data_IF_555134165845
#
_entry.id   IF_555134165845
#
_cell.length_a   1.000
_cell.length_b   1.000
_cell.length_c   1.000
_cell.angle_alpha   90.00
_cell.angle_beta   90.00
_cell.angle_gamma   90.00
#
_symmetry.space_group_name_H-M   'P 1'
#
loop_
_entity.id
_entity.type
_entity.pdbx_description
1 polymer ?
#
# COMPACT_ATOMS: atom_id res chain seq x y z
N UNK A 1 2.32 -1.75 21.24
CA UNK A 1 1.65 -2.38 20.21
C UNK A 1 2.32 -2.02 19.38
N UNK A 2 2.44 -3.35 18.62
CA UNK A 2 3.42 -3.43 17.48
C UNK A 2 2.37 -2.74 16.06
N UNK A 3 3.02 -2.65 15.11
CA UNK A 3 1.97 -2.18 13.99
C UNK A 3 1.28 -3.18 13.00
N UNK A 4 1.53 -3.95 13.58
CA UNK A 4 1.06 -5.72 13.12
C UNK A 4 -0.44 -6.11 13.60
N UNK A 5 0.02 -5.96 15.04
CA UNK A 5 -0.76 -5.95 16.26
C UNK A 5 -2.25 -4.53 16.30
N UNK A 6 -1.40 -3.60 15.48
CA UNK A 6 -2.52 -2.33 15.13
C UNK A 6 -3.23 -2.68 13.82
N UNK A 7 -2.72 -3.12 12.82
CA UNK A 7 -3.28 -3.57 11.74
C UNK A 7 -4.43 -4.60 11.84
N UNK A 8 -3.84 -5.59 12.56
CA UNK A 8 -5.35 -6.70 12.68
C UNK A 8 -6.16 -6.09 13.95
N UNK A 9 -5.99 -5.30 14.45
CA UNK A 9 -7.06 -4.83 15.40
C UNK A 9 -7.87 -3.75 14.85
N UNK A 10 -7.23 -3.17 13.78
CA UNK A 10 -8.68 -1.94 13.05
C UNK A 10 -8.98 -3.13 12.26
N UNK A 11 -8.32 -3.74 11.37
CA UNK A 11 -9.16 -4.65 10.21
C UNK A 11 -10.20 -5.44 11.12
N UNK A 12 -10.00 -6.33 11.79
CA UNK A 12 -11.08 -6.97 12.52
C UNK A 12 -12.14 -6.12 13.43
N UNK A 13 -11.98 -5.03 13.73
CA UNK A 13 -13.10 -4.20 14.37
C UNK A 13 -13.84 -4.11 13.50
N UNK A 14 -13.20 -3.38 11.88
CA UNK A 14 -14.07 -2.98 11.09
C UNK A 14 -14.25 -4.15 9.92
N UNK A 15 -13.65 -4.52 9.82
CA UNK A 15 -13.86 -5.81 8.49
C UNK A 15 -14.80 -7.02 8.85
N UNK A 16 -15.87 -7.08 8.41
CA UNK A 16 -17.10 -8.10 9.12
C UNK A 16 -17.59 -8.75 7.39
N UNK A 17 -17.37 -8.31 6.78
CA UNK A 17 -17.91 -9.25 5.44
C UNK A 17 -17.05 -10.78 5.24
N UNK A 18 -18.30 -11.54 4.61
CA UNK A 18 -17.87 -13.19 3.97
C UNK A 18 -16.10 -12.76 3.49
N UNK A 19 -15.24 -14.06 3.85
CA UNK A 19 -14.27 -13.46 3.81
C UNK A 19 -12.87 -13.07 3.97
N UNK A 20 -13.03 -12.04 4.96
CA UNK A 20 -12.24 -11.11 5.37
C UNK A 20 -11.32 -11.99 6.92
N UNK A 21 -11.62 -12.90 7.23
CA UNK A 21 -10.58 -13.93 7.81
C UNK A 21 -9.72 -14.48 7.39
N UNK A 22 -10.26 -15.18 5.81
CA UNK A 22 -9.06 -15.96 5.39
C UNK A 22 -8.32 -14.81 4.24
N UNK A 23 -8.40 -13.73 4.39
CA UNK A 23 -7.79 -12.89 3.88
C UNK A 23 -6.35 -12.68 4.86
N UNK A 24 -6.92 -12.04 5.55
CA UNK A 24 -6.03 -11.38 6.97
C UNK A 24 -5.39 -13.04 7.53
N UNK A 25 -5.59 -14.41 7.25
CA UNK A 25 -5.01 -15.74 7.73
C UNK A 25 -4.37 -15.48 6.39
N UNK A 26 -4.49 -15.21 5.07
CA UNK A 26 -3.52 -15.12 3.93
C UNK A 26 -2.08 -14.01 3.99
N UNK A 27 -2.81 -12.78 4.69
CA UNK A 27 -1.83 -11.91 4.72
C UNK A 27 -1.13 -12.36 5.73
N UNK A 28 -0.99 -12.88 6.72
CA UNK A 28 -0.44 -13.07 8.20
C UNK A 28 0.84 -14.31 7.81
N UNK A 29 -0.14 -15.66 7.43
CA UNK A 29 0.71 -17.03 7.47
C UNK A 29 1.61 -17.17 5.79
N UNK A 30 1.01 -16.84 4.68
CA UNK A 30 1.08 -16.62 3.30
C UNK A 30 1.89 -16.22 2.74
N UNK A 31 1.83 -14.69 3.02
CA UNK A 31 2.56 -13.48 2.22
C UNK A 31 3.57 -12.76 2.79
N UNK A 32 4.48 -12.02 2.75
CA UNK A 32 5.61 -11.38 3.54
C UNK A 32 4.79 -9.81 4.15
N UNK A 33 3.79 -9.98 3.74
CA UNK A 33 2.84 -8.25 4.21
C UNK A 33 3.21 -7.28 5.39
N UNK A 34 3.53 -7.91 5.99
CA UNK A 34 3.62 -7.58 7.50
C UNK A 34 5.40 -7.50 8.04
N UNK A 35 6.33 -8.00 7.24
CA UNK A 35 7.77 -8.15 6.90
C UNK A 35 8.08 -7.35 5.50
N UNK A 36 7.60 -6.92 4.66
CA UNK A 36 8.22 -6.68 3.43
C UNK A 36 7.79 -5.04 3.15
N UNK A 37 9.02 -4.41 2.40
CA UNK A 37 9.06 -2.97 2.37
C UNK A 37 8.03 -2.05 1.58
N UNK A 38 7.71 -1.06 2.03
CA UNK A 38 6.78 -0.42 0.60
C UNK A 38 7.06 -0.10 -0.11
N UNK A 39 7.98 0.35 -0.28
CA UNK A 39 9.29 0.67 -2.06
C UNK A 39 10.87 0.21 -1.59
N UNK A 40 11.05 -0.25 -3.28
CA UNK A 40 12.89 -0.31 -2.79
C UNK A 40 13.80 0.64 -2.29
N UNK A 41 13.63 2.29 -2.51
CA UNK A 41 14.33 2.99 -1.99
C UNK A 41 13.79 4.21 -1.66
N UNK A 42 12.61 4.38 -1.58
CA UNK A 42 11.68 5.83 -1.38
C UNK A 42 11.09 5.74 0.33
N UNK A 43 9.53 6.45 0.27
CA UNK A 43 8.91 5.42 1.04
C UNK A 43 9.02 4.26 1.91
N UNK A 44 9.24 3.88 3.33
CA UNK A 44 9.10 2.87 3.95
C UNK A 44 9.91 1.55 3.34
N UNK A 45 11.06 2.13 2.76
CA UNK A 45 12.18 1.21 2.07
C UNK A 45 12.96 0.71 3.63
N UNK A 46 12.18 -0.51 4.17
CA UNK A 46 12.74 -0.95 5.40
C UNK A 46 11.64 -2.10 5.90
N UNK A 47 12.20 -3.01 6.77
CA UNK A 47 11.52 -4.51 7.28
C UNK A 47 9.71 -3.83 7.40
N UNK A 48 8.59 -4.38 7.38
CA UNK A 48 7.72 -3.81 8.06
C UNK A 48 7.23 -2.61 7.43
N UNK A 49 8.10 -2.00 6.36
CA UNK A 49 7.26 -1.08 5.82
C UNK A 49 6.38 -0.77 5.15
N UNK A 50 5.59 -1.97 4.29
CA UNK A 50 4.18 -2.23 4.06
C UNK A 50 2.90 -2.03 4.83
N UNK A 51 3.49 -2.79 5.69
CA UNK A 51 2.26 -2.62 7.11
C UNK A 51 1.91 -0.98 7.66
N UNK A 52 3.60 -0.48 7.66
CA UNK A 52 3.66 1.07 8.14
C UNK A 52 2.98 2.07 7.63
N UNK A 53 3.35 1.70 6.10
CA UNK A 53 2.34 2.52 5.22
C UNK A 53 1.17 2.37 4.93
N UNK A 54 0.19 1.32 4.91
CA UNK A 54 -1.42 0.78 5.05
C UNK A 54 -1.30 1.57 6.57
N UNK A 55 -1.39 1.28 7.51
CA UNK A 55 -1.05 2.33 8.48
C UNK A 55 -1.22 3.58 8.54
N UNK A 56 -0.68 4.47 8.28
CA UNK A 56 -0.22 5.64 8.21
C UNK A 56 -1.04 6.33 6.77
N UNK A 57 -1.23 5.35 5.98
CA UNK A 57 -2.97 5.77 4.95
C UNK A 57 -4.45 5.84 5.50
N UNK A 58 -4.57 4.77 6.70
CA UNK A 58 -5.37 4.69 7.46
C UNK A 58 -6.00 6.01 7.80
N UNK A 59 -4.75 6.24 8.66
CA UNK A 59 -5.02 7.34 9.84
C UNK A 59 -4.87 8.70 8.69
N UNK A 60 -4.42 8.71 7.76
CA UNK A 60 -4.09 10.21 6.84
C UNK A 60 -5.94 9.92 6.03
N UNK A 61 -6.15 8.81 5.70
CA UNK A 61 -7.77 8.63 5.50
C UNK A 61 -8.65 9.46 6.25
N UNK A 62 -8.71 8.75 7.32
CA UNK A 62 -9.58 8.51 7.97
C UNK A 62 -9.99 9.91 9.00
N UNK A 63 -8.88 10.50 9.56
CA UNK A 63 -8.65 12.08 10.55
C UNK A 63 -8.82 13.27 9.31
N UNK A 64 -8.90 13.10 8.28
CA UNK A 64 -8.86 13.73 6.74
C UNK A 64 -10.10 14.26 6.32
N UNK A 65 -10.78 12.92 6.27
CA UNK A 65 -11.78 13.15 5.14
C UNK A 65 -13.18 11.79 5.86
N UNK A 66 -12.98 11.57 7.08
CA UNK A 66 -14.00 10.44 7.35
C UNK A 66 -15.24 11.59 7.81
N UNK A 67 -16.70 11.36 7.80
CA UNK A 67 -17.64 11.85 8.18
C UNK A 67 -18.38 11.35 8.83
N UNK A 68 -19.91 11.66 9.95
CA UNK A 68 -20.84 10.94 10.34
C UNK A 68 -21.51 10.58 8.83
N UNK A 69 -21.92 8.77 8.71
CA UNK A 69 -21.98 7.94 7.98
C UNK A 69 -21.44 7.73 6.65
N UNK A 70 -20.58 7.84 6.96
CA UNK A 70 -19.82 7.20 6.09
C UNK A 70 -19.52 6.13 6.34
N UNK A 71 -18.32 5.00 5.89
CA UNK A 71 -18.65 3.67 6.19
C UNK A 71 -17.15 3.23 6.64
N UNK A 72 -17.20 3.02 7.54
CA UNK A 72 -15.34 2.84 8.23
C UNK A 72 -14.75 1.49 7.68
N UNK A 73 -16.05 0.48 7.48
CA UNK A 73 -15.55 -0.72 6.60
C UNK A 73 -15.03 -0.14 5.31
N UNK A 74 -15.41 0.65 4.77
CA UNK A 74 -14.60 0.94 3.64
C UNK A 74 -13.60 1.76 3.62
N UNK A 75 -13.34 2.38 4.68
CA UNK A 75 -11.93 2.99 4.98
C UNK A 75 -11.14 2.39 5.40
N UNK A 76 -11.44 1.19 6.07
CA UNK A 76 -10.41 0.17 6.65
C UNK A 76 -10.01 -0.48 5.22
N UNK A 77 -10.97 -0.88 4.44
CA UNK A 77 -10.30 -1.98 3.23
C UNK A 77 -9.85 -0.86 2.34
N UNK A 78 -10.53 -0.26 2.37
CA UNK A 78 -9.13 1.23 0.95
C UNK A 78 -8.18 1.00 1.38
N UNK A 79 -7.66 1.70 2.55
CA UNK A 79 -6.96 2.29 2.93
C UNK A 79 -5.32 1.26 3.33
N UNK A 80 -5.93 -0.40 4.06
CA UNK A 80 -5.08 -0.90 4.62
C UNK A 80 -4.68 -2.19 3.30
N UNK A 81 -5.07 -2.05 2.54
CA UNK A 81 -5.38 -2.90 1.40
C UNK A 81 -4.84 -2.55 -0.15
N UNK A 82 -5.06 -1.12 0.07
CA UNK A 82 -4.91 -0.38 -1.90
C UNK A 82 -3.20 -0.92 -2.02
N UNK A 83 -2.57 -1.20 -1.29
CA UNK A 83 -0.80 -1.67 -1.62
C UNK A 83 -0.69 -3.18 -1.44
N UNK A 84 -2.18 -3.63 -1.78
CA UNK A 84 -2.10 -5.38 -1.24
C UNK A 84 -0.82 -6.21 -2.64
N UNK A 85 -0.59 -5.60 -3.89
CA UNK A 85 -0.22 -5.86 -4.83
C UNK A 85 1.66 -6.41 -4.48
N UNK A 86 1.73 -5.35 -3.29
CA UNK A 86 3.31 -5.53 -2.99
C UNK A 86 3.73 -6.10 -2.40
N UNK A 87 2.75 -7.17 -1.94
CA UNK A 87 3.01 -8.73 -0.73
C UNK A 87 4.15 -9.48 -1.94
N UNK A 88 4.75 -9.98 -1.42
CA UNK A 88 5.74 -11.10 -1.84
C UNK A 88 6.30 -10.29 -3.65
N UNK A 89 6.51 -9.30 -3.41
CA UNK A 89 6.86 -8.65 -4.59
C UNK A 89 8.08 -8.04 -4.33
N UNK A 90 8.83 -8.07 -3.46
CA UNK A 90 10.50 -7.41 -3.14
C UNK A 90 11.21 -8.85 -2.80
N UNK A 91 12.85 -8.67 -3.28
CA UNK A 91 13.66 -9.55 -3.16
C UNK A 91 14.68 -8.33 -2.32
N UNK A 92 15.69 -9.14 -1.34
CA UNK A 92 16.71 -8.35 -0.54
C UNK A 92 17.98 -9.39 -2.16
N UNK A 93 18.72 -7.97 -2.82
CA UNK A 93 19.48 -8.36 -3.43
C UNK A 93 20.98 -7.26 -2.74
N UNK A 94 22.34 -7.85 -3.36
CA UNK A 94 23.90 -6.83 -2.65
C UNK A 94 23.80 -5.59 -3.78
N UNK A 95 24.19 -4.71 -3.46
CA UNK A 95 25.24 -3.96 -4.26
C UNK A 95 26.75 -3.35 -3.88
N UNK A 96 27.17 -3.30 -4.64
CA UNK A 96 28.91 -2.51 -4.24
C UNK A 96 28.08 -0.68 -3.93
N UNK A 97 28.97 -0.85 -2.99
CA UNK A 97 28.86 1.07 -2.56
C UNK A 97 30.29 0.87 -1.74
N UNK A 98 30.77 2.37 -2.26
CA UNK A 98 31.93 3.03 -1.75
C UNK A 98 31.64 3.63 -0.62
N UNK A 99 32.36 3.64 0.27
CA UNK A 99 32.27 3.84 1.76
C UNK A 99 33.74 5.23 1.82
N UNK A 100 32.39 6.10 1.53
CA UNK A 100 33.57 7.87 1.87
C UNK A 100 34.69 7.86 2.37
N UNK A 101 34.33 7.52 3.85
CA UNK A 101 35.02 7.43 5.52
C UNK A 101 35.99 6.83 4.80
N UNK A 102 36.37 5.13 4.21
CA UNK A 102 37.20 4.45 4.29
C UNK A 102 37.69 4.10 2.66
N UNK A 103 37.02 4.24 1.92
CA UNK A 103 37.57 4.61 0.23
C UNK A 103 37.61 2.92 0.01
N UNK A 104 36.88 2.11 1.04
CA UNK A 104 37.06 0.47 0.50
C UNK A 104 35.25 0.36 -0.27
N UNK A 105 35.41 -0.91 -1.19
CA UNK A 105 34.06 -1.41 -1.82
C UNK A 105 33.55 -2.27 -0.57
N UNK A 106 31.98 -2.16 -0.16
CA UNK A 106 31.35 -2.95 0.71
C UNK A 106 30.23 -3.20 0.05
N UNK A 107 29.92 -4.47 0.48
CA UNK A 107 28.18 -5.09 -0.05
C UNK A 107 27.06 -4.63 0.98
N UNK A 108 26.32 -3.77 0.61
CA UNK A 108 25.29 -3.70 1.31
C UNK A 108 23.98 -4.12 0.44
N UNK A 109 22.97 -4.64 1.24
CA UNK A 109 21.67 -5.05 0.76
C UNK A 109 21.06 -3.83 0.37
N UNK A 110 20.09 -4.32 -0.64
CA UNK A 110 19.14 -3.36 -1.12
C UNK A 110 17.46 -4.28 -1.38
N UNK A 111 16.45 -3.53 -1.63
CA UNK A 111 15.25 -3.75 -2.10
C UNK A 111 15.29 -4.06 -3.52
N UNK A 112 14.62 -5.03 -4.56
CA UNK A 112 14.52 -5.05 -5.72
C UNK A 112 13.21 -5.86 -6.29
N UNK A 113 12.36 -5.53 -7.16
CA UNK A 113 11.36 -5.90 -7.78
C UNK A 113 11.47 -7.06 -8.48
N UNK A 114 10.66 -8.33 -8.01
CA UNK A 114 10.68 -9.52 -8.57
C UNK A 114 8.85 -9.90 -8.34
N UNK A 115 8.37 -9.07 -9.55
CA UNK A 115 6.91 -9.16 -9.97
C UNK A 115 6.91 -10.69 -10.28
N UNK A 116 6.32 -11.44 -10.19
CA UNK A 116 5.62 -12.73 -10.04
C UNK A 116 4.39 -12.74 -10.92
N UNK A 117 3.49 -11.90 -10.61
CA UNK A 117 2.42 -11.61 -11.57
C UNK A 117 2.16 -10.11 -11.79
N UNK A 118 2.69 -9.82 -12.70
CA UNK A 118 2.14 -8.44 -13.79
C UNK A 118 0.85 -8.48 -14.30
N UNK A 119 0.71 -7.38 -13.18
CA UNK A 119 -1.31 -7.50 -14.00
C UNK A 119 -1.55 -5.82 -13.65
N UNK A 120 -0.63 -4.42 -13.45
CA UNK A 120 -0.47 -3.77 -13.36
C UNK A 120 -0.96 -3.45 -11.51
N UNK A 121 -0.56 -1.93 -10.65
CA UNK A 121 -0.88 -1.53 -9.77
C UNK A 121 -1.45 -1.96 -8.91
N UNK A 122 -2.73 -1.44 -8.82
CA UNK A 122 -4.04 -0.78 -8.27
C UNK A 122 -4.87 -2.20 -8.95
N UNK A 123 -4.60 -2.63 -9.86
CA UNK A 123 -5.57 -4.05 -10.22
C UNK A 123 -5.27 -5.13 -10.14
N UNK A 124 -3.75 -5.34 -9.44
CA UNK A 124 -3.42 -6.39 -8.97
C UNK A 124 -3.62 -6.51 -7.37
N UNK A 125 -3.80 -5.35 -6.46
CA UNK A 125 -4.61 -5.32 -5.12
C UNK A 125 -6.16 -5.70 -5.29
N UNK A 126 -6.85 -4.92 -6.29
CA UNK A 126 -8.09 -5.57 -6.12
C UNK A 126 -8.30 -6.69 -6.76
N UNK A 127 -7.69 -7.45 -7.67
CA UNK A 127 -8.02 -9.08 -8.01
C UNK A 127 -7.61 -9.77 -6.68
N UNK A 128 -6.49 -9.50 -6.01
CA UNK A 128 -6.10 -10.10 -4.94
C UNK A 128 -6.91 -10.26 -3.41
N UNK A 129 -7.36 -8.79 -3.30
CA UNK A 129 -8.80 -8.54 -2.46
C UNK A 129 -9.85 -9.58 -2.73
N UNK A 130 -10.26 -8.99 -4.23
CA UNK A 130 -11.50 -10.17 -4.45
C UNK A 130 -11.39 -11.91 -4.69
N UNK A 131 -10.01 -12.28 -4.43
CA UNK A 131 -9.82 -13.79 -4.16
C UNK A 131 -10.05 -14.40 -3.17
N UNK A 132 -10.75 -13.18 -1.82
CA UNK A 132 -11.14 -14.01 -0.37
C UNK A 132 -12.07 -12.90 -0.29
N UNK A 133 -12.99 -11.65 -0.33
CA UNK A 133 -13.83 -10.76 0.04
C UNK A 133 -14.37 -9.70 -1.18
N UNK A 134 -15.31 -10.19 -1.32
CA UNK A 134 -16.23 -9.13 -2.39
C UNK A 134 -16.06 -7.74 -2.36
N UNK A 135 -15.05 -6.75 -2.56
CA UNK A 135 -15.29 -5.42 -2.81
C UNK A 135 -16.61 -4.83 -3.34
N UNK A 136 -16.72 -3.73 -2.76
CA UNK A 136 -18.17 -2.29 -3.14
C UNK A 136 -17.17 -1.80 -4.66
N UNK A 137 -17.95 -1.64 -5.27
CA UNK A 137 -17.35 -0.66 -6.78
C UNK A 137 -16.49 0.32 -6.62
N UNK A 138 -17.38 1.30 -5.48
CA UNK A 138 -16.62 2.56 -4.59
C UNK A 138 -14.94 2.22 -4.36
N UNK A 139 -15.37 1.19 -3.42
CA UNK A 139 -13.76 0.81 -3.23
C UNK A 139 -12.55 0.01 -4.16
N UNK A 140 -13.28 -0.89 -5.02
CA UNK A 140 -12.91 -1.43 -6.41
C UNK A 140 -12.24 0.01 -7.32
N UNK A 141 -12.86 0.51 -7.34
CA UNK A 141 -12.44 2.09 -7.83
C UNK A 141 -11.54 2.72 -6.98
N UNK A 142 -11.39 3.02 -5.68
CA UNK A 142 -10.40 3.37 -5.15
C UNK A 142 -9.38 2.73 -4.99
N UNK A 143 -9.29 2.17 -5.04
CA UNK A 143 -8.15 0.78 -4.91
C UNK A 143 -7.31 1.44 -6.52
N UNK A 144 -8.44 0.66 -7.19
CA UNK A 144 -7.46 0.58 -8.52
C UNK A 144 -7.10 1.92 -8.93
N UNK A 145 -7.23 3.27 -8.24
CA UNK A 145 -6.80 4.22 -9.17
C UNK A 145 -6.08 5.52 -7.94
N UNK A 146 -5.86 4.63 -6.77
CA UNK A 146 -5.17 5.16 -5.78
C UNK A 146 -3.58 5.73 -6.12
N UNK A 147 -2.92 5.12 -7.12
CA UNK A 147 -1.94 5.89 -7.66
C UNK A 147 -1.82 7.33 -8.19
N UNK A 148 -3.37 7.61 -8.64
CA UNK A 148 -3.79 9.06 -9.34
C UNK A 148 -2.99 9.43 -10.70
N UNK A 149 -2.12 10.44 -10.72
CA UNK A 149 -1.47 10.62 -12.08
C UNK A 149 -0.03 9.78 -11.90
N UNK A 150 0.05 8.89 -11.13
CA UNK A 150 1.37 8.09 -11.19
C UNK A 150 1.29 6.70 -11.86
N UNK A 151 -0.14 6.59 -11.91
CA UNK A 151 -0.91 5.27 -12.61
C UNK A 151 -0.25 5.18 -13.65
N UNK A 152 0.05 4.12 -14.88
CA UNK A 152 0.22 3.92 -15.98
C UNK A 152 -0.83 4.33 -16.94
N UNK A 153 -1.31 3.96 -16.56
CA UNK A 153 -3.11 4.07 -17.62
C UNK A 153 -3.37 5.64 -17.21
N UNK A 154 -2.92 6.24 -16.65
CA UNK A 154 -3.15 7.89 -16.39
C UNK A 154 -2.25 8.37 -16.93
N UNK A 155 -0.96 8.29 -16.89
CA UNK A 155 -0.04 8.46 -17.90
C UNK A 155 0.08 8.21 -19.62
N UNK A 156 -0.54 7.34 -19.53
CA UNK A 156 -0.76 6.46 -20.94
C UNK A 156 -2.19 7.46 -21.77
N UNK A 157 -2.74 8.66 -21.15
CA UNK A 157 -3.74 9.40 -21.15
C UNK A 157 -5.36 8.97 -21.29
N UNK A 158 -5.54 7.69 -20.28
CA UNK A 158 -6.34 7.63 -20.01
C UNK A 158 -7.57 8.55 -19.25
N UNK A 159 -8.44 8.70 -19.49
CA UNK A 159 -9.42 9.91 -18.97
C UNK A 159 -10.13 8.98 -17.84
N UNK A 160 -10.17 7.45 -18.04
CA UNK A 160 -11.27 6.99 -16.60
C UNK A 160 -10.57 7.00 -15.47
N UNK A 161 -9.24 8.19 -15.15
CA UNK A 161 -9.48 8.92 -13.63
C UNK A 161 -9.96 9.62 -12.89
N UNK A 162 -10.47 10.40 -14.47
CA UNK A 162 -11.41 11.64 -13.88
C UNK A 162 -12.87 11.27 -13.65
N UNK A 163 -13.03 10.59 -14.48
CA UNK A 163 -14.56 9.64 -14.14
C UNK A 163 -14.63 9.00 -12.82
N UNK A 164 -13.49 8.80 -12.01
CA UNK A 164 -13.38 7.66 -11.08
C UNK A 164 -13.46 9.06 -9.77
N UNK A 165 -12.39 9.69 -10.08
CA UNK A 165 -12.37 10.38 -9.22
C UNK A 165 -14.17 11.68 -8.91
N UNK A 166 -14.68 12.21 -9.98
CA UNK A 166 -16.01 12.76 -10.08
C UNK A 166 -17.06 11.26 -9.38
N UNK A 167 -17.12 10.33 -9.88
CA UNK A 167 -17.88 9.36 -9.27
C UNK A 167 -18.16 9.24 -8.27
N UNK A 168 -17.00 8.35 -7.63
CA UNK A 168 -16.44 7.74 -6.35
C UNK A 168 -15.31 8.84 -5.67
N UNK A 169 -15.63 9.80 -5.01
CA UNK A 169 -14.83 10.35 -3.83
C UNK A 169 -14.28 9.92 -2.92
N UNK A 170 -14.23 8.53 -2.78
CA UNK A 170 -13.37 7.97 -1.95
C UNK A 170 -12.18 7.36 -2.84
N UNK A 171 -11.98 7.48 -4.54
CA UNK A 171 -11.07 7.20 -4.98
C UNK A 171 -9.51 8.64 -4.95
N UNK A 172 -10.71 10.02 -4.99
CA UNK A 172 -9.07 11.30 -4.50
C UNK A 172 -9.09 10.98 -3.29
N UNK A 173 -10.34 10.47 -2.41
CA UNK A 173 -9.80 10.84 -0.67
C UNK A 173 -8.83 9.70 -0.50
N UNK A 174 -9.04 9.07 -0.72
CA UNK A 174 -7.53 7.29 -0.86
C UNK A 174 -5.83 8.42 -1.52
N UNK A 175 -6.18 8.56 -2.48
CA UNK A 175 -5.41 9.09 -3.17
C UNK A 175 -4.43 10.15 -2.96
N UNK A 176 -5.20 11.40 -1.75
CA UNK A 176 -4.59 12.13 -1.25
C UNK A 176 -4.34 11.30 0.05
N UNK A 177 -5.08 10.65 0.80
CA UNK A 177 -4.03 10.32 2.25
C UNK A 177 -2.72 9.32 1.85
N UNK A 178 -2.65 8.96 0.62
CA UNK A 178 -1.84 7.67 0.51
C UNK A 178 -0.47 9.10 0.16
N UNK A 179 -0.63 9.57 -0.84
CA UNK A 179 0.50 10.90 -0.91
C UNK A 179 0.77 11.61 0.73
N UNK A 180 -0.33 11.73 1.36
CA UNK A 180 0.17 12.29 2.92
C UNK A 180 0.84 11.74 3.62
N UNK A 181 0.44 10.26 3.38
CA UNK A 181 1.07 9.48 4.09
C UNK A 181 2.72 9.22 3.73
N UNK A 182 3.02 9.10 2.36
CA UNK A 182 3.81 9.24 1.18
C UNK A 182 5.43 10.20 2.00
N UNK A 183 4.17 11.54 1.99
CA UNK A 183 5.56 12.76 2.22
C UNK A 183 5.34 13.39 3.22
N UNK A 184 4.60 12.92 4.03
CA UNK A 184 4.39 13.81 5.23
C UNK A 184 4.38 13.38 6.38
N UNK A 185 4.18 12.04 6.59
CA UNK A 185 4.22 11.18 8.04
C UNK A 185 5.59 10.42 7.48
N UNK A 186 5.82 10.02 6.54
CA UNK A 186 6.60 9.04 6.24
C UNK A 186 8.06 9.71 5.97
N UNK A 187 9.51 9.53 6.66
CA UNK A 187 10.58 10.01 6.50
C UNK A 187 11.36 8.59 5.41
N UNK A 188 11.74 9.84 4.13
CA UNK A 188 12.82 8.90 3.62
C UNK A 188 13.82 8.62 4.20
N UNK A 189 14.16 7.20 4.44
CA UNK A 189 15.50 6.48 4.40
C UNK A 189 16.16 7.31 3.96
N UNK A 190 17.60 7.92 4.52
CA UNK A 190 18.44 8.60 3.63
C UNK A 190 19.17 7.56 2.95
N UNK A 191 18.63 7.11 1.65
CA UNK A 191 19.44 5.89 0.86
C UNK A 191 20.54 6.61 0.73
N UNK A 192 21.84 6.18 1.50
CA UNK A 192 23.07 6.43 0.83
C UNK A 192 23.17 6.36 -0.41
N UNK A 193 23.75 7.61 -0.80
CA UNK A 193 23.56 8.47 -2.74
C UNK A 193 24.64 7.40 -3.52
#
# INVERSE_FOLDING_TARGET
MTQREEFLSIFRQHVARPGADRLLDCLDHKTDFFTCPASTRFHGACEGGLCMHSLNVYHALHDNFFKEGDSEESFAICALLHDLCKANYYKVSTRNVKNDATGQWEKVPYYTVEDQFPYGHGEKSVFLIERFMRLKTEEAVAIRWHMGGFDDAARGGSFAISEAYDRYPLAIKLHIADLTATYLMEHRTSAVR
#
